data_IF_755928915667
#
_entry.id   IF_755928915667
#
_cell.length_a   1.000
_cell.length_b   1.000
_cell.length_c   1.000
_cell.angle_alpha   90.00
_cell.angle_beta   90.00
_cell.angle_gamma   90.00
#
_symmetry.space_group_name_H-M   'P 1'
#
loop_
_entity.id
_entity.type
_entity.pdbx_description
1 polymer ?
#
# COMPACT_ATOMS: atom_id res chain seq x y z
N UNK A 1 -0.72 12.98 -2.11
CA UNK A 1 0.43 13.96 -2.52
C UNK A 1 2.04 13.61 -1.09
N UNK A 2 1.14 13.34 -0.91
CA UNK A 2 2.73 12.59 0.95
C UNK A 2 4.00 11.53 0.60
N UNK A 3 3.00 10.45 -0.33
CA UNK A 3 3.89 9.38 -0.34
C UNK A 3 4.86 9.42 -1.34
N UNK A 4 4.73 10.15 -2.60
CA UNK A 4 5.72 9.94 -3.80
C UNK A 4 6.83 11.19 -2.50
N UNK A 5 6.75 12.24 -1.85
CA UNK A 5 7.45 13.25 -1.48
C UNK A 5 8.16 13.11 -0.42
N UNK A 6 8.45 11.72 -0.14
CA UNK A 6 9.33 10.53 0.62
C UNK A 6 10.47 10.22 0.28
N UNK A 7 10.45 9.89 -1.04
CA UNK A 7 11.29 9.43 -1.62
C UNK A 7 12.16 10.07 -2.71
N UNK A 8 11.44 11.14 -2.89
CA UNK A 8 11.90 11.87 -4.57
C UNK A 8 11.34 11.01 -5.45
N UNK A 9 11.31 9.93 -5.49
CA UNK A 9 10.50 9.73 -7.12
C UNK A 9 9.25 9.65 -7.31
N UNK A 10 8.86 10.08 -8.53
CA UNK A 10 7.62 9.92 -8.92
C UNK A 10 6.44 8.37 -9.24
N UNK A 11 5.65 8.24 -9.03
CA UNK A 11 5.21 7.01 -8.81
C UNK A 11 4.24 7.07 -10.69
N UNK A 12 4.90 5.88 -10.99
CA UNK A 12 3.95 5.74 -12.68
C UNK A 12 2.64 4.87 -12.74
N UNK A 13 2.56 3.83 -11.68
CA UNK A 13 1.53 2.84 -11.59
C UNK A 13 1.55 2.21 -10.55
N UNK A 14 0.25 2.01 -10.35
CA UNK A 14 0.17 1.64 -8.78
C UNK A 14 -1.02 0.52 -9.02
N UNK A 15 -0.93 -0.61 -8.51
CA UNK A 15 -1.61 -1.69 -8.71
C UNK A 15 -2.68 -1.94 -7.04
N UNK A 16 -3.81 -1.91 -7.87
CA UNK A 16 -4.99 -2.33 -6.23
C UNK A 16 -5.61 -3.55 -5.98
N UNK A 17 -5.93 -4.18 -5.33
CA UNK A 17 -7.02 -5.13 -5.28
C UNK A 17 -8.08 -4.46 -5.29
N UNK A 18 -9.10 -5.13 -6.22
CA UNK A 18 -10.45 -4.77 -6.13
C UNK A 18 -11.25 -4.64 -4.47
N UNK A 19 -11.29 -3.83 -3.81
CA UNK A 19 -11.65 -3.15 -2.89
C UNK A 19 -12.32 -2.36 -2.76
N UNK A 20 -13.00 -1.94 -1.89
CA UNK A 20 -14.18 -0.78 -1.55
C UNK A 20 -13.68 0.61 -1.34
N UNK A 21 -12.49 0.89 -1.00
CA UNK A 21 -11.70 1.89 -0.26
C UNK A 21 -11.06 2.88 -0.94
N UNK A 22 -10.67 1.61 -2.21
CA UNK A 22 -9.89 2.14 -3.57
C UNK A 22 -10.34 2.28 -4.78
N UNK A 23 -11.88 1.68 -4.83
CA UNK A 23 -12.70 1.55 -5.70
C UNK A 23 -13.37 2.44 -5.63
N UNK A 24 -13.11 4.12 -5.65
CA UNK A 24 -13.53 5.18 -5.99
C UNK A 24 -13.44 6.23 -6.87
N UNK A 25 -14.44 7.34 -7.73
CA UNK A 25 -13.53 7.93 -8.70
C UNK A 25 -13.04 8.87 -7.89
N UNK A 26 -13.17 9.52 -7.19
CA UNK A 26 -12.78 10.45 -5.97
C UNK A 26 -11.00 10.05 -6.22
N UNK A 27 -10.65 9.06 -5.95
CA UNK A 27 -9.52 8.62 -5.48
C UNK A 27 -8.78 8.22 -7.43
N UNK A 28 -9.36 7.86 -8.24
CA UNK A 28 -8.90 7.49 -9.55
C UNK A 28 -8.94 8.85 -10.33
N UNK A 29 -9.74 9.64 -9.98
CA UNK A 29 -9.77 11.48 -10.65
C UNK A 29 -8.12 12.26 -9.60
N UNK A 30 -8.08 11.88 -8.84
CA UNK A 30 -7.05 12.50 -8.00
C UNK A 30 -5.89 11.84 -8.35
N UNK A 31 -5.67 10.31 -8.45
CA UNK A 31 -4.23 9.71 -9.60
C UNK A 31 -4.06 10.02 -10.88
N UNK A 32 -5.12 10.05 -11.41
CA UNK A 32 -5.20 10.71 -12.63
C UNK A 32 -4.16 11.86 -13.52
N UNK A 33 -4.70 13.16 -12.23
CA UNK A 33 -4.46 14.47 -12.00
C UNK A 33 -2.46 14.53 -11.74
N UNK A 34 -2.01 13.31 -11.18
CA UNK A 34 -1.43 13.05 -11.03
C UNK A 34 0.09 12.14 -11.72
N UNK A 35 -1.26 11.88 -13.04
CA UNK A 35 -0.25 11.26 -13.78
C UNK A 35 0.37 9.57 -13.70
N UNK A 36 -0.65 9.32 -12.67
CA UNK A 36 -0.65 7.61 -12.06
C UNK A 36 -1.35 6.56 -12.85
N UNK A 37 -1.06 5.78 -13.36
CA UNK A 37 -1.62 4.89 -13.76
C UNK A 37 -2.79 3.67 -12.48
N UNK A 38 -3.28 3.46 -12.29
CA UNK A 38 -4.01 2.92 -11.41
C UNK A 38 -4.65 1.28 -12.10
N UNK A 39 -3.88 -0.09 -11.76
CA UNK A 39 -4.65 -0.91 -12.36
C UNK A 39 -5.00 -1.57 -11.02
N UNK A 40 -6.34 -1.90 -11.65
CA UNK A 40 -6.79 -3.22 -10.54
C UNK A 40 -7.15 -4.96 -10.76
N UNK A 41 -6.68 -5.10 -9.81
CA UNK A 41 -6.18 -6.93 -9.91
C UNK A 41 -7.61 -7.31 -9.01
N UNK A 42 -7.95 -8.52 -9.05
CA UNK A 42 -9.16 -9.42 -9.00
C UNK A 42 -8.60 -9.60 -7.48
N UNK A 43 -9.51 -9.47 -6.34
CA UNK A 43 -9.10 -10.03 -5.20
C UNK A 43 -9.11 -11.15 -5.02
N UNK A 44 -8.16 -11.26 -4.18
CA UNK A 44 -6.91 -12.52 -3.80
C UNK A 44 -6.20 -13.42 -4.60
N UNK A 45 -5.72 -12.64 -5.76
CA UNK A 45 -4.75 -12.47 -6.62
C UNK A 45 -3.32 -12.94 -6.20
N UNK A 46 -2.91 -13.92 -5.33
CA UNK A 46 -1.56 -14.76 -4.87
C UNK A 46 -0.60 -14.26 -5.00
N UNK A 47 -0.61 -13.78 -6.47
CA UNK A 47 0.70 -13.74 -7.41
C UNK A 47 1.02 -12.29 -7.54
N UNK A 48 0.12 -11.48 -7.44
CA UNK A 48 -0.06 -10.10 -7.16
C UNK A 48 0.53 -9.24 -6.64
N UNK A 49 0.05 -9.79 -5.48
CA UNK A 49 0.28 -9.06 -3.75
C UNK A 49 1.11 -9.76 -2.69
N UNK A 50 1.90 -10.86 -3.51
CA UNK A 50 3.01 -11.05 -2.37
C UNK A 50 4.02 -10.30 -2.20
N UNK A 51 4.31 -9.12 -2.62
CA UNK A 51 4.93 -8.03 -2.18
C UNK A 51 4.38 -7.42 -1.06
N UNK A 52 3.73 -7.00 -1.42
CA UNK A 52 2.77 -5.81 -0.43
C UNK A 52 2.40 -7.23 0.69
N UNK A 53 1.88 -8.31 0.59
CA UNK A 53 1.88 -9.01 1.58
C UNK A 53 3.14 -9.34 2.36
N UNK A 54 4.29 -9.56 2.19
CA UNK A 54 5.02 -9.47 3.03
C UNK A 54 5.67 -8.39 3.03
N UNK A 55 5.73 -7.21 2.86
CA UNK A 55 6.07 -5.61 3.61
C UNK A 55 4.76 -5.51 4.34
N UNK A 56 3.43 -5.58 4.55
CA UNK A 56 2.96 -5.67 6.01
C UNK A 56 3.41 -6.36 6.89
N UNK A 57 3.68 -7.99 6.57
CA UNK A 57 4.17 -8.79 7.78
C UNK A 57 5.18 -8.20 8.37
N UNK A 58 6.47 -7.76 6.82
CA UNK A 58 7.74 -7.10 7.88
C UNK A 58 7.28 -6.15 8.78
N UNK A 59 6.60 -4.95 8.33
CA UNK A 59 5.85 -3.98 9.77
C UNK A 59 5.74 -4.56 10.75
N UNK A 60 4.47 -5.30 10.88
CA UNK A 60 3.52 -5.83 11.83
C UNK A 60 4.94 -6.27 12.62
N UNK A 61 5.28 -7.13 12.36
CA UNK A 61 6.03 -8.26 13.16
C UNK A 61 7.58 -7.24 13.65
N UNK A 62 8.26 -6.50 12.93
CA UNK A 62 9.02 -5.74 13.30
C UNK A 62 8.34 -4.62 14.54
N UNK A 63 7.32 -4.25 14.20
CA UNK A 63 6.55 -3.36 15.63
C UNK A 63 6.42 -4.35 16.56
N UNK A 64 5.85 -5.38 16.61
CA UNK A 64 5.62 -6.41 17.34
C UNK A 64 6.70 -6.63 18.37
N UNK A 65 8.31 -6.78 17.99
CA UNK A 65 9.34 -6.69 18.13
C UNK A 65 9.58 -5.98 19.21
N UNK A 66 9.57 -4.36 18.68
CA UNK A 66 9.64 -3.44 19.54
C UNK A 66 9.02 -3.46 20.89
N UNK A 67 7.85 -3.28 20.23
CA UNK A 67 6.96 -3.51 21.36
C UNK A 67 6.98 -4.45 22.90
N UNK A 68 8.02 -5.44 22.34
CA UNK A 68 8.43 -6.40 23.31
C UNK A 68 9.32 -5.78 24.12
N UNK A 69 10.34 -5.41 23.32
CA UNK A 69 11.53 -5.42 23.49
C UNK A 69 11.48 -3.98 24.82
N UNK A 70 10.30 -2.84 24.62
CA UNK A 70 9.88 -1.90 25.41
C UNK A 70 9.19 -2.51 26.38
N UNK A 71 8.65 -3.62 26.37
CA UNK A 71 7.78 -3.98 27.60
C UNK A 71 6.26 -3.68 27.62
N UNK A 72 6.06 -2.77 26.18
CA UNK A 72 4.80 -2.77 25.62
C UNK A 72 3.89 -3.27 25.10
N UNK A 73 4.03 -4.31 25.20
CA UNK A 73 3.20 -5.54 24.41
C UNK A 73 2.09 -6.46 25.35
N UNK A 74 1.71 -5.82 26.69
CA UNK A 74 0.61 -5.78 27.60
C UNK A 74 -0.14 -4.83 27.65
#
# INVERSE_FOLDING_TARGET
>A
TEAERQTGKHLHCMHIELGHEFDNDHFLGFCTKQGIRVEKIPKDSLSANGHVKRGNRTVIEGTRTQLVDSGLDH
#
